data_IF_628765831361
#
_entry.id   IF_628765831361
#
_cell.length_a   1.000
_cell.length_b   1.000
_cell.length_c   1.000
_cell.angle_alpha   90.00
_cell.angle_beta   90.00
_cell.angle_gamma   90.00
#
_symmetry.space_group_name_H-M   'P 1'
#
loop_
_entity.id
_entity.type
_entity.pdbx_description
1 polymer ?
#
# COMPACT_ATOMS: atom_id res chain seq x y z
N UNK A 1 -81.78 29.16 -66.47
CA UNK A 1 -80.78 30.37 -66.94
C UNK A 1 -79.80 30.73 -65.80
N UNK A 2 -78.54 31.54 -66.59
CA UNK A 2 -77.74 32.02 -65.96
C UNK A 2 -77.67 33.27 -64.92
N UNK A 3 -77.05 33.30 -63.88
CA UNK A 3 -76.09 34.26 -63.76
C UNK A 3 -75.11 33.77 -62.81
N UNK A 4 -74.00 34.75 -63.36
CA UNK A 4 -72.73 34.27 -62.37
C UNK A 4 -72.66 35.55 -61.48
N UNK A 5 -71.33 35.13 -60.58
CA UNK A 5 -70.78 36.02 -59.41
C UNK A 5 -69.14 36.36 -59.94
N UNK A 6 -69.00 37.64 -59.71
CA UNK A 6 -67.61 37.85 -59.71
C UNK A 6 -66.95 38.32 -58.07
N UNK A 7 -65.56 37.82 -58.11
CA UNK A 7 -65.12 37.51 -56.99
C UNK A 7 -64.68 38.67 -56.32
N UNK A 8 -64.69 38.89 -54.50
CA UNK A 8 -64.18 39.84 -53.88
C UNK A 8 -62.35 39.02 -53.70
N UNK A 9 -61.27 40.11 -54.01
CA UNK A 9 -60.24 39.84 -53.45
C UNK A 9 -59.97 40.04 -51.69
N UNK A 10 -59.46 39.04 -50.94
CA UNK A 10 -59.48 39.90 -49.50
C UNK A 10 -57.50 40.61 -49.44
N UNK A 11 -57.47 41.38 -48.21
CA UNK A 11 -56.02 41.68 -48.61
C UNK A 11 -54.86 40.32 -48.27
N UNK A 12 -53.66 40.44 -48.47
CA UNK A 12 -52.55 39.93 -48.28
C UNK A 12 -51.91 40.27 -46.79
N UNK A 13 -51.87 39.35 -46.02
CA UNK A 13 -51.32 39.49 -44.47
C UNK A 13 -50.13 39.53 -44.53
N UNK A 14 -49.46 40.52 -44.17
CA UNK A 14 -48.09 41.58 -44.05
C UNK A 14 -47.33 39.86 -42.74
N UNK A 15 -47.94 39.04 -42.48
CA UNK A 15 -47.35 38.93 -40.92
C UNK A 15 -46.07 37.69 -41.13
N UNK A 16 -46.38 37.10 -42.86
CA UNK A 16 -45.09 36.19 -43.02
C UNK A 16 -43.63 36.71 -43.28
N UNK A 17 -43.75 37.70 -43.21
CA UNK A 17 -42.10 38.26 -43.55
C UNK A 17 -41.47 38.39 -42.32
N UNK A 18 -41.80 38.03 -41.40
CA UNK A 18 -41.38 38.69 -40.03
C UNK A 18 -40.63 37.11 -39.43
N UNK A 19 -41.22 35.91 -39.81
CA UNK A 19 -40.80 34.77 -39.55
C UNK A 19 -40.15 34.44 -39.80
N UNK A 20 -39.75 34.41 -41.52
CA UNK A 20 -38.71 33.84 -42.43
C UNK A 20 -37.23 34.52 -42.32
N UNK A 21 -37.04 35.85 -42.02
CA UNK A 21 -35.73 36.03 -41.57
C UNK A 21 -35.05 35.60 -40.01
N UNK A 22 -36.04 35.54 -39.22
CA UNK A 22 -35.10 35.27 -37.54
C UNK A 22 -35.13 33.68 -37.39
N UNK A 23 -35.51 32.78 -38.71
CA UNK A 23 -35.61 31.38 -38.66
C UNK A 23 -34.05 31.31 -38.37
N UNK A 24 -33.14 31.79 -39.59
CA UNK A 24 -31.72 31.53 -39.51
C UNK A 24 -30.94 31.95 -39.16
N UNK A 25 -31.25 33.14 -38.37
CA UNK A 25 -30.41 33.72 -37.53
C UNK A 25 -30.55 33.01 -36.29
N UNK A 26 -31.93 32.39 -35.61
CA UNK A 26 -32.15 31.24 -34.59
C UNK A 26 -31.24 30.28 -34.46
N UNK A 27 -31.14 29.41 -35.53
CA UNK A 27 -30.50 28.08 -36.00
C UNK A 27 -29.20 28.65 -35.80
N UNK A 28 -28.42 29.66 -36.32
CA UNK A 28 -27.15 29.68 -36.07
C UNK A 28 -26.62 30.20 -34.65
N UNK A 29 -27.79 31.15 -34.06
CA UNK A 29 -27.70 31.21 -32.86
C UNK A 29 -27.24 30.12 -32.02
N UNK A 30 -28.24 29.36 -32.12
CA UNK A 30 -28.23 28.27 -31.76
C UNK A 30 -27.34 26.90 -31.50
N UNK A 31 -26.44 27.24 -33.24
CA UNK A 31 -25.42 26.07 -33.77
C UNK A 31 -23.99 26.96 -32.87
N UNK A 32 -24.17 28.35 -32.70
CA UNK A 32 -23.29 29.09 -32.14
C UNK A 32 -23.04 29.14 -30.48
N UNK A 33 -23.99 28.92 -30.00
CA UNK A 33 -24.53 28.66 -28.38
C UNK A 33 -23.91 27.28 -28.37
N UNK A 34 -24.61 25.98 -29.19
CA UNK A 34 -23.78 24.85 -29.08
C UNK A 34 -22.48 24.52 -29.53
N UNK A 35 -22.40 25.44 -30.31
CA UNK A 35 -20.56 25.43 -30.25
C UNK A 35 -19.71 25.52 -29.41
N UNK A 36 -20.25 27.17 -28.55
CA UNK A 36 -19.60 27.33 -27.57
C UNK A 36 -19.63 26.78 -26.33
N UNK A 37 -21.06 26.19 -26.23
CA UNK A 37 -21.39 25.04 -25.16
C UNK A 37 -19.92 23.64 -25.06
N UNK A 38 -20.23 23.05 -26.84
CA UNK A 38 -19.32 22.28 -27.36
C UNK A 38 -17.82 22.44 -26.89
N UNK A 39 -17.44 23.79 -27.36
CA UNK A 39 -16.05 24.00 -27.52
C UNK A 39 -15.66 24.32 -25.98
N UNK A 40 -16.60 24.72 -24.93
CA UNK A 40 -16.25 25.26 -23.79
C UNK A 40 -16.46 23.84 -22.57
N UNK A 41 -16.94 22.55 -23.17
CA UNK A 41 -17.05 21.61 -22.94
C UNK A 41 -15.35 20.76 -23.44
N UNK A 42 -15.15 21.44 -24.50
CA UNK A 42 -13.65 20.87 -25.15
C UNK A 42 -12.50 21.60 -24.36
N UNK A 43 -12.81 22.95 -23.53
CA UNK A 43 -11.73 23.86 -22.74
C UNK A 43 -11.98 23.57 -21.63
N UNK A 44 -12.19 22.51 -20.93
CA UNK A 44 -11.84 21.68 -19.66
C UNK A 44 -11.18 20.58 -19.84
N UNK A 45 -10.21 20.60 -20.32
CA UNK A 45 -9.22 19.52 -20.48
C UNK A 45 -8.12 19.55 -19.94
N UNK A 46 -7.23 19.60 -19.10
CA UNK A 46 -5.78 19.65 -18.55
C UNK A 46 -5.14 19.95 -19.82
N UNK A 47 -4.17 20.38 -20.09
CA UNK A 47 -3.31 19.73 -20.92
C UNK A 47 -2.72 18.66 -21.10
N UNK A 48 -3.62 17.88 -22.58
CA UNK A 48 -2.91 17.11 -23.01
C UNK A 48 -1.81 16.65 -23.58
N UNK A 49 -0.93 15.96 -22.31
CA UNK A 49 0.62 15.46 -22.47
C UNK A 49 -0.19 14.35 -23.25
N UNK A 50 0.43 14.58 -24.81
CA UNK A 50 0.39 13.78 -25.88
C UNK A 50 0.69 12.09 -25.15
N UNK A 51 -0.21 11.00 -25.48
CA UNK A 51 -0.03 9.77 -24.74
C UNK A 51 -0.06 9.19 -26.13
N UNK A 52 1.37 7.83 -25.87
CA UNK A 52 1.73 7.17 -26.95
C UNK A 52 0.46 6.05 -27.70
N UNK A 53 0.23 6.18 -28.50
CA UNK A 53 -1.01 5.60 -29.32
C UNK A 53 -1.03 3.36 -29.28
N UNK A 54 -0.74 3.32 -28.13
CA UNK A 54 -1.07 2.20 -27.87
C UNK A 54 -1.65 2.12 -25.79
N UNK A 55 -2.83 2.40 -25.71
CA UNK A 55 -3.51 2.45 -24.50
C UNK A 55 -4.90 1.74 -25.12
N UNK A 56 -5.30 0.87 -24.90
CA UNK A 56 -6.60 0.31 -25.48
C UNK A 56 -7.94 1.30 -24.85
N UNK A 57 -9.15 1.32 -25.26
CA UNK A 57 -9.80 2.41 -25.09
C UNK A 57 -10.83 1.95 -23.60
N UNK A 58 -10.31 0.88 -22.89
CA UNK A 58 -11.62 -0.16 -21.57
C UNK A 58 -10.54 0.36 -20.39
N UNK A 59 -9.13 0.29 -19.97
CA UNK A 59 -8.47 0.54 -19.03
C UNK A 59 -8.79 1.91 -18.41
N UNK A 60 -8.84 1.33 -16.63
CA UNK A 60 -9.82 2.41 -15.90
C UNK A 60 -9.03 2.89 -14.41
N UNK A 61 -8.50 3.46 -14.79
CA UNK A 61 -7.14 3.98 -13.61
C UNK A 61 -7.73 3.54 -12.15
N UNK A 62 -6.74 3.68 -11.09
CA UNK A 62 -6.74 3.04 -9.99
C UNK A 62 -6.12 4.14 -8.97
N UNK A 63 -6.32 5.09 -8.57
CA UNK A 63 -5.27 5.57 -7.80
C UNK A 63 -4.54 5.44 -6.48
N UNK A 64 -5.21 3.88 -6.04
CA UNK A 64 -4.39 4.07 -4.79
C UNK A 64 -3.77 3.06 -4.14
N UNK A 65 -3.01 2.07 -5.47
CA UNK A 65 -1.76 1.28 -5.09
C UNK A 65 -0.84 2.46 -5.73
N UNK A 66 -0.45 3.26 -5.22
CA UNK A 66 1.01 4.34 -5.41
C UNK A 66 -0.04 5.12 -6.91
N UNK A 67 0.48 6.52 -6.92
CA UNK A 67 0.45 6.98 -8.48
C UNK A 67 1.28 6.16 -9.41
N UNK A 68 1.35 5.76 -10.34
CA UNK A 68 2.24 5.60 -11.42
C UNK A 68 3.07 6.62 -11.46
N UNK A 69 4.19 6.63 -10.74
CA UNK A 69 5.15 7.94 -10.43
C UNK A 69 5.95 7.39 -11.81
N UNK A 70 5.68 8.08 -12.85
CA UNK A 70 6.28 8.13 -14.03
C UNK A 70 7.56 9.25 -13.50
N UNK A 71 8.95 9.14 -13.21
CA UNK A 71 9.67 9.72 -13.11
C UNK A 71 10.62 9.86 -14.89
N UNK A 72 10.69 11.18 -14.75
CA UNK A 72 11.12 11.49 -16.12
C UNK A 72 12.51 12.23 -16.05
N UNK A 73 13.30 11.65 -15.94
CA UNK A 73 14.89 11.88 -16.67
C UNK A 73 15.82 11.95 -15.35
N UNK A 74 17.32 11.80 -16.01
CA UNK A 74 17.75 11.56 -16.97
C UNK A 74 18.33 9.72 -16.88
N UNK A 75 17.35 8.90 -17.27
CA UNK A 75 18.00 7.55 -17.01
C UNK A 75 16.45 6.69 -17.14
N UNK A 76 16.17 6.27 -18.11
CA UNK A 76 14.94 5.67 -18.87
C UNK A 76 14.34 4.75 -17.51
N UNK A 77 13.00 4.73 -17.48
CA UNK A 77 11.91 3.81 -16.72
C UNK A 77 11.39 3.80 -17.79
N UNK A 78 11.32 1.88 -17.89
CA UNK A 78 10.15 1.25 -19.12
C UNK A 78 9.41 0.91 -18.60
N UNK A 79 8.00 0.89 -18.98
CA UNK A 79 6.98 -0.24 -18.18
C UNK A 79 7.44 -1.36 -17.79
N UNK A 80 6.98 -1.53 -16.23
CA UNK A 80 7.15 -2.64 -15.61
C UNK A 80 5.88 -3.83 -15.61
N UNK A 81 6.51 -3.92 -16.36
CA UNK A 81 6.57 -6.05 -16.68
C UNK A 81 7.75 -6.71 -16.49
N UNK A 82 7.63 -7.30 -15.66
CA UNK A 82 9.19 -8.64 -15.88
C UNK A 82 10.31 -7.37 -14.86
N UNK A 83 10.57 -7.95 -14.01
CA UNK A 83 12.02 -7.20 -13.31
C UNK A 83 12.85 -8.40 -13.68
N UNK A 84 12.65 -9.44 -14.93
CA UNK A 84 13.73 -10.20 -15.67
C UNK A 84 13.72 -11.46 -14.28
N UNK A 85 13.14 -11.27 -13.46
CA UNK A 85 13.08 -12.56 -12.46
C UNK A 85 12.04 -14.02 -12.73
N UNK A 86 11.50 -13.68 -14.48
CA UNK A 86 11.05 -14.74 -14.93
C UNK A 86 12.55 -15.64 -15.46
N UNK A 87 11.97 -16.86 -15.66
CA UNK A 87 12.58 -18.03 -16.10
C UNK A 87 12.57 -17.74 -17.91
N UNK A 88 13.79 -16.81 -18.19
CA UNK A 88 14.11 -16.59 -19.68
C UNK A 88 15.01 -15.33 -19.92
N UNK A 89 15.88 -16.11 -20.74
CA UNK A 89 17.46 -15.41 -21.45
C UNK A 89 18.06 -14.51 -20.85
N UNK A 90 17.22 -13.75 -19.46
CA UNK A 90 18.66 -13.10 -18.26
C UNK A 90 18.47 -14.67 -17.65
N UNK A 91 19.60 -15.03 -17.28
CA UNK A 91 19.87 -16.08 -16.01
C UNK A 91 20.53 -14.76 -15.26
N UNK A 92 19.99 -15.22 -14.12
CA UNK A 92 20.63 -14.40 -12.60
C UNK A 92 21.96 -14.53 -12.18
N UNK A 93 22.89 -13.52 -12.76
CA UNK A 93 24.30 -13.39 -11.69
C UNK A 93 24.08 -14.08 -10.47
N UNK A 94 24.80 -15.00 -9.63
CA UNK A 94 24.28 -15.51 -8.78
C UNK A 94 25.38 -14.38 -7.88
N UNK A 95 26.28 -14.00 -8.13
CA UNK A 95 26.66 -12.45 -7.65
C UNK A 95 26.58 -11.11 -7.94
N UNK A 96 25.88 -10.92 -8.84
CA UNK A 96 25.45 -9.87 -8.92
C UNK A 96 23.75 -9.47 -9.02
N UNK A 97 23.08 -10.48 -9.36
CA UNK A 97 22.08 -10.52 -9.07
C UNK A 97 21.11 -9.65 -10.60
N UNK A 98 19.82 -9.36 -10.45
CA UNK A 98 19.39 -8.10 -11.79
C UNK A 98 19.54 -7.00 -10.91
N UNK A 99 20.11 -5.88 -11.67
CA UNK A 99 19.96 -4.26 -10.49
C UNK A 99 18.95 -3.54 -11.24
N UNK A 100 17.85 -3.66 -10.08
CA UNK A 100 17.37 -2.55 -10.49
C UNK A 100 17.59 -1.15 -10.44
N UNK A 101 17.19 -0.27 -11.71
CA UNK A 101 17.25 1.54 -11.46
C UNK A 101 18.69 1.77 -11.11
N UNK A 102 19.20 1.39 -11.12
CA UNK A 102 20.36 1.86 -11.47
C UNK A 102 20.90 2.33 -9.37
N UNK A 103 19.61 1.72 -8.88
CA UNK A 103 20.23 2.11 -7.24
C UNK A 103 20.72 0.10 -7.17
N UNK A 104 21.66 -0.01 -6.14
CA UNK A 104 22.52 -1.25 -6.07
C UNK A 104 21.50 -2.39 -5.49
N UNK A 105 20.28 -2.21 -5.89
CA UNK A 105 19.33 -3.75 -5.88
C UNK A 105 19.11 -4.76 -6.56
N UNK A 106 19.31 -5.45 -5.80
CA UNK A 106 19.63 -7.30 -6.28
C UNK A 106 18.38 -8.08 -6.53
N UNK A 107 17.57 -8.45 -7.37
CA UNK A 107 16.85 -9.40 -7.20
C UNK A 107 17.78 -10.16 -7.35
N UNK A 108 17.40 -11.66 -5.99
CA UNK A 108 17.46 -12.35 -5.62
C UNK A 108 16.74 -13.73 -6.12
N UNK A 109 17.19 -14.29 -7.21
CA UNK A 109 16.52 -15.44 -7.82
C UNK A 109 16.54 -16.87 -7.04
N UNK A 110 15.57 -17.34 -6.48
CA UNK A 110 15.29 -18.72 -6.83
C UNK A 110 14.76 -19.14 -4.89
N UNK A 111 14.84 -18.11 -4.30
CA UNK A 111 14.20 -18.16 -2.77
C UNK A 111 12.99 -19.02 -3.04
N UNK A 112 13.12 -20.30 -2.62
CA UNK A 112 11.78 -20.95 -2.39
C UNK A 112 11.52 -21.45 -0.90
N UNK A 113 10.66 -20.94 -0.30
CA UNK A 113 10.00 -20.95 0.93
C UNK A 113 9.77 -22.32 1.44
N UNK A 114 9.84 -22.81 2.18
CA UNK A 114 9.35 -24.50 2.26
C UNK A 114 8.16 -24.54 3.18
N UNK A 115 8.39 -23.74 4.12
CA UNK A 115 7.18 -22.86 5.06
C UNK A 115 6.00 -22.47 4.56
N UNK A 116 6.28 -21.36 3.69
CA UNK A 116 5.35 -21.12 2.65
C UNK A 116 5.07 -22.14 1.08
N UNK A 117 6.07 -23.14 0.79
CA UNK A 117 5.58 -23.99 -0.01
C UNK A 117 5.63 -23.01 -1.38
N UNK A 118 5.68 -22.04 -1.79
CA UNK A 118 5.99 -21.25 -3.03
C UNK A 118 7.22 -20.50 -3.31
N UNK A 119 7.94 -20.53 -4.14
CA UNK A 119 8.73 -19.21 -4.83
C UNK A 119 8.25 -17.34 -4.05
N UNK A 120 9.84 -17.06 -3.34
CA UNK A 120 8.97 -15.60 -2.88
C UNK A 120 10.46 -14.71 -3.79
N UNK A 121 9.58 -14.02 -3.73
CA UNK A 121 10.89 -13.01 -4.36
C UNK A 121 11.36 -12.02 -3.31
N UNK A 122 12.45 -11.26 -3.54
CA UNK A 122 13.27 -10.90 -2.46
C UNK A 122 14.25 -10.11 -3.39
N UNK A 123 13.88 -8.76 -2.85
CA UNK A 123 15.27 -7.89 -3.48
C UNK A 123 16.29 -7.12 -2.02
N UNK A 124 17.46 -7.32 -2.45
CA UNK A 124 18.22 -6.54 -1.70
C UNK A 124 18.94 -5.19 -2.04
N UNK A 125 18.97 -4.17 -1.49
CA UNK A 125 19.80 -3.37 -1.73
C UNK A 125 21.23 -3.09 -1.18
N UNK A 126 22.16 -2.90 -1.65
CA UNK A 126 23.81 -2.65 -1.11
C UNK A 126 23.85 -1.80 -0.95
N UNK A 127 24.69 -0.62 0.41
CA UNK A 127 25.10 0.82 0.25
C UNK A 127 26.50 0.67 -0.26
N UNK A 128 26.93 2.03 -1.01
CA UNK A 128 28.06 2.44 -1.52
C UNK A 128 29.42 2.16 -1.14
N UNK A 129 29.95 1.48 -2.00
CA UNK A 129 31.08 0.41 -1.83
C UNK A 129 30.96 -0.58 -0.42
N UNK A 130 30.06 -1.13 -0.43
CA UNK A 130 29.78 -2.59 0.34
C UNK A 130 31.19 -3.70 -0.10
N UNK A 131 31.28 -4.39 0.78
CA UNK A 131 32.65 -5.47 0.78
C UNK A 131 32.07 -6.11 1.82
N UNK A 132 32.10 -7.61 1.01
CA UNK A 132 31.76 -8.93 1.54
C UNK A 132 32.54 -8.94 2.53
N UNK A 133 33.72 -8.86 3.06
CA UNK A 133 34.53 -9.39 3.76
C UNK A 133 34.88 -7.65 4.66
N UNK A 134 34.13 -7.26 4.68
CA UNK A 134 34.33 -6.04 5.61
C UNK A 134 33.53 -6.27 6.82
N UNK A 135 33.23 -4.98 7.48
CA UNK A 135 32.40 -5.36 9.09
C UNK A 135 30.54 -5.59 8.63
N UNK A 136 30.30 -6.48 9.47
CA UNK A 136 28.97 -6.39 9.45
C UNK A 136 28.18 -5.39 9.27
N UNK A 137 26.87 -5.56 8.04
CA UNK A 137 26.03 -3.64 8.34
C UNK A 137 25.07 -3.92 8.96
N UNK A 138 24.27 -3.17 8.68
CA UNK A 138 22.69 -3.25 10.18
C UNK A 138 21.67 -3.42 9.32
N UNK A 139 20.49 -4.08 9.39
CA UNK A 139 19.74 -4.51 8.14
C UNK A 139 18.44 -3.93 8.40
N UNK A 140 17.83 -3.41 7.40
CA UNK A 140 16.80 -2.67 7.45
C UNK A 140 15.39 -3.73 6.66
N UNK A 141 14.91 -4.69 6.94
CA UNK A 141 13.34 -4.88 6.73
C UNK A 141 12.09 -4.41 6.13
N UNK A 142 12.32 -4.02 5.01
CA UNK A 142 11.08 -3.22 4.29
C UNK A 142 10.08 -3.83 3.54
N UNK A 143 8.76 -4.31 4.65
CA UNK A 143 7.90 -4.64 3.86
C UNK A 143 6.63 -4.17 3.00
N UNK A 144 6.09 -4.74 2.23
CA UNK A 144 5.22 -4.18 1.74
C UNK A 144 3.92 -4.22 2.53
N UNK A 145 2.98 -2.97 1.70
CA UNK A 145 1.61 -3.09 1.96
C UNK A 145 0.57 -4.01 1.32
N UNK A 146 -0.78 -4.17 1.77
CA UNK A 146 -1.66 -4.76 1.26
C UNK A 146 -1.84 -4.29 -0.31
N UNK A 147 -1.81 -5.91 -1.01
CA UNK A 147 -1.95 -5.64 -2.33
C UNK A 147 -0.94 -5.01 -3.57
N UNK A 148 -0.11 -4.92 -2.26
CA UNK A 148 1.54 -4.49 -3.38
C UNK A 148 2.43 -5.48 -3.10
N UNK A 149 3.59 -5.41 -3.98
CA UNK A 149 4.47 -6.53 -3.97
C UNK A 149 6.01 -5.74 -3.57
N UNK A 150 6.75 -6.87 -3.40
CA UNK A 150 8.14 -6.29 -2.92
C UNK A 150 9.14 -5.04 -4.26
N UNK A 151 8.92 -5.25 -4.91
CA UNK A 151 8.93 -3.72 -6.13
C UNK A 151 8.57 -2.58 -5.81
N UNK A 152 7.17 -2.61 -5.13
CA UNK A 152 6.84 -1.64 -4.77
C UNK A 152 7.10 -1.00 -3.74
N UNK A 153 7.72 -1.52 -2.60
CA UNK A 153 8.62 -0.99 -1.77
C UNK A 153 9.92 -0.36 -1.83
N UNK A 154 10.86 -0.89 -3.17
CA UNK A 154 11.95 -1.23 -3.18
C UNK A 154 11.89 0.42 -4.18
N UNK A 155 9.94 0.88 -4.99
CA UNK A 155 10.04 2.18 -5.38
C UNK A 155 9.64 3.00 -4.75
N UNK A 156 9.60 2.74 -3.37
CA UNK A 156 8.91 3.79 -1.86
C UNK A 156 10.45 4.32 -1.09
N UNK A 157 10.71 3.08 -0.97
CA UNK A 157 11.94 3.44 -0.08
C UNK A 157 13.46 2.92 -0.66
N UNK A 158 13.54 2.35 -1.79
CA UNK A 158 15.38 2.01 -1.85
C UNK A 158 15.62 3.39 -2.58
N UNK A 159 15.02 4.69 -2.71
CA UNK A 159 15.76 6.02 -3.50
C UNK A 159 16.30 6.64 -2.06
N UNK A 160 14.89 6.56 -1.41
CA UNK A 160 15.56 7.65 -0.29
C UNK A 160 16.07 6.78 0.97
N UNK A 161 16.43 5.64 1.13
CA UNK A 161 17.53 5.04 1.70
C UNK A 161 19.07 5.01 1.30
N UNK A 162 19.05 4.99 -0.43
CA UNK A 162 20.48 4.75 -0.80
C UNK A 162 20.94 6.06 -0.99
N UNK A 163 20.12 7.37 -0.91
CA UNK A 163 20.76 8.97 -1.22
C UNK A 163 20.96 8.98 0.44
N UNK A 164 19.90 9.23 1.39
CA UNK A 164 20.67 9.17 2.71
C UNK A 164 22.22 8.58 3.30
N UNK A 165 22.42 7.49 2.66
CA UNK A 165 23.47 6.49 2.84
C UNK A 165 24.62 6.99 2.30
N UNK A 166 24.31 7.50 1.20
CA UNK A 166 25.38 8.47 0.20
C UNK A 166 25.49 9.74 0.73
N UNK A 167 24.77 10.71 0.82
CA UNK A 167 24.95 11.87 2.32
C UNK A 167 25.22 11.72 3.08
N UNK A 168 25.28 10.54 3.94
CA UNK A 168 25.90 10.41 5.18
C UNK A 168 25.03 10.95 6.37
N UNK A 169 23.59 10.50 6.09
CA UNK A 169 22.48 10.64 6.90
C UNK A 169 22.16 9.98 7.49
N UNK A 170 22.42 8.63 7.24
CA UNK A 170 22.04 7.04 7.77
C UNK A 170 23.51 6.51 7.60
N UNK A 171 23.73 5.97 8.63
CA UNK A 171 25.08 4.77 8.39
C UNK A 171 24.90 3.97 7.36
N UNK A 172 26.23 3.17 7.00
CA UNK A 172 25.43 2.41 5.76
C UNK A 172 24.87 1.19 6.17
N UNK A 173 23.84 0.13 5.34
CA UNK A 173 22.92 -0.72 5.59
C UNK A 173 22.58 -1.63 4.61
N UNK A 174 22.42 -2.60 5.07
CA UNK A 174 21.77 -3.82 4.01
C UNK A 174 19.93 -3.41 4.26
N UNK A 175 19.55 -3.22 2.61
CA UNK A 175 18.18 -2.87 2.89
C UNK A 175 17.66 -4.42 2.53
N UNK A 176 16.32 -5.15 2.79
CA UNK A 176 15.53 -6.28 2.29
C UNK A 176 14.32 -6.03 2.06
N UNK A 177 13.79 -6.34 0.74
CA UNK A 177 12.33 -6.18 0.33
C UNK A 177 12.03 -7.68 0.26
N UNK A 178 10.75 -8.43 1.28
CA UNK A 178 10.71 -9.42 1.01
C UNK A 178 9.27 -9.80 0.57
N UNK A 179 8.78 -10.85 0.39
CA UNK A 179 7.40 -11.14 -0.58
C UNK A 179 6.56 -11.96 0.53
N UNK A 180 5.69 -10.58 0.56
CA UNK A 180 4.69 -11.14 2.40
C UNK A 180 3.34 -11.40 1.22
N UNK A 181 3.38 -11.67 -0.28
CA UNK A 181 2.13 -11.61 -0.81
C UNK A 181 1.65 -12.79 -0.90
N UNK A 182 -0.04 -13.23 -0.72
CA UNK A 182 -0.29 -14.72 -0.52
C UNK A 182 0.31 -15.62 -1.79
N UNK A 183 0.08 -15.06 -3.27
CA UNK A 183 0.45 -15.29 -4.59
C UNK A 183 1.47 -15.90 -4.57
N UNK A 184 3.08 -15.23 -3.96
CA UNK A 184 4.03 -15.52 -4.52
C UNK A 184 4.49 -15.62 -5.53
N UNK A 185 4.03 -15.05 -6.79
CA UNK A 185 4.78 -14.58 -7.68
C UNK A 185 5.52 -13.20 -8.23
N UNK A 186 5.51 -12.68 -7.35
CA UNK A 186 5.86 -10.92 -6.91
C UNK A 186 5.77 -10.39 -8.62
N UNK A 187 5.09 -11.06 -9.76
CA UNK A 187 4.82 -10.85 -10.97
C UNK A 187 3.75 -9.64 -10.79
N UNK A 188 3.30 -8.73 -11.09
CA UNK A 188 1.96 -7.62 -11.71
C UNK A 188 1.32 -8.38 -12.49
N UNK A 189 0.03 -8.71 -12.32
CA UNK A 189 -0.97 -9.36 -13.16
C UNK A 189 -1.06 -7.56 -14.52
N UNK A 190 -0.61 -8.42 -15.90
CA UNK A 190 -0.93 -7.69 -16.70
C UNK A 190 -1.67 -6.46 -16.99
N UNK A 191 -3.32 -7.65 -16.29
CA UNK A 191 -5.02 -7.20 -16.77
C UNK A 191 -5.08 -6.96 -15.04
N UNK A 192 -4.39 -7.05 -13.87
CA UNK A 192 -4.80 -6.40 -12.44
C UNK A 192 -2.83 -6.01 -12.09
N UNK A 193 -2.66 -5.10 -11.96
CA UNK A 193 -1.72 -4.03 -11.74
C UNK A 193 -1.42 -4.23 -10.06
N UNK A 194 -2.36 -5.38 -8.74
CA UNK A 194 -2.34 -5.55 -7.68
C UNK A 194 -2.40 -7.25 -6.98
N UNK A 195 -1.80 -7.21 -6.02
CA UNK A 195 -2.25 -8.49 -5.97
C UNK A 195 -3.56 -8.81 -5.40
N UNK A 196 -4.51 -9.30 -6.62
CA UNK A 196 -6.01 -9.47 -6.12
C UNK A 196 -6.15 -11.05 -4.88
N UNK A 197 -5.18 -11.08 -4.80
CA UNK A 197 -5.49 -12.41 -3.62
C UNK A 197 -5.17 -11.93 -2.40
N UNK A 198 -4.61 -10.71 -1.80
CA UNK A 198 -4.75 -10.30 -0.82
C UNK A 198 -3.35 -10.29 -0.04
N UNK A 199 -3.17 -9.80 1.25
CA UNK A 199 -1.70 -10.04 1.99
C UNK A 199 -1.60 -11.01 3.09
N UNK A 200 -0.26 -10.92 3.45
CA UNK A 200 -0.09 -12.36 4.39
C UNK A 200 -0.70 -11.78 5.80
N UNK A 201 -0.78 -10.76 6.07
CA UNK A 201 -0.59 -9.54 7.24
C UNK A 201 0.70 -10.61 7.92
N UNK A 202 1.80 -11.37 7.49
CA UNK A 202 2.90 -11.69 8.22
C UNK A 202 2.48 -13.46 9.28
N UNK A 203 0.92 -13.55 9.06
CA UNK A 203 0.49 -14.45 9.88
C UNK A 203 0.85 -16.07 9.65
N UNK A 204 1.20 -16.97 10.55
CA UNK A 204 1.26 -18.42 10.10
C UNK A 204 0.07 -18.63 10.07
N UNK A 205 -0.57 -19.16 9.14
CA UNK A 205 -2.41 -19.93 8.81
C UNK A 205 -1.43 -20.82 7.77
N UNK A 206 -3.15 -21.80 6.99
CA UNK A 206 -3.56 -22.43 6.37
C UNK A 206 -3.11 -21.90 4.73
N UNK A 207 -2.62 -20.86 4.38
CA UNK A 207 -2.31 -19.70 3.81
C UNK A 207 -0.56 -20.12 3.33
N UNK A 208 -0.35 -20.17 4.63
CA UNK A 208 1.66 -20.04 4.70
C UNK A 208 2.06 -19.87 6.23
N UNK A 209 3.07 -20.15 6.24
CA UNK A 209 4.04 -20.13 7.64
C UNK A 209 4.43 -19.12 7.50
N UNK A 210 4.10 -17.49 7.19
CA UNK A 210 4.81 -16.59 7.00
C UNK A 210 5.95 -15.97 7.70
N UNK A 211 5.32 -15.94 8.99
CA UNK A 211 6.43 -15.10 10.22
C UNK A 211 7.35 -16.37 10.09
N UNK A 212 7.05 -18.15 10.35
CA UNK A 212 8.20 -18.58 10.61
C UNK A 212 8.95 -18.59 9.28
N UNK A 213 8.63 -18.59 8.22
CA UNK A 213 9.44 -17.96 6.85
C UNK A 213 10.08 -16.77 7.02
N UNK A 214 10.02 -15.18 7.42
CA UNK A 214 10.68 -14.30 7.92
C UNK A 214 11.81 -14.89 8.77
N UNK A 215 11.61 -15.59 9.67
CA UNK A 215 12.72 -16.16 11.25
C UNK A 215 13.00 -17.05 10.83
N UNK A 216 13.32 -18.08 9.82
CA UNK A 216 13.52 -19.02 9.94
C UNK A 216 14.40 -19.44 8.92
N UNK A 217 13.72 -18.71 7.41
CA UNK A 217 14.49 -19.14 6.65
C UNK A 217 14.95 -18.00 5.71
N UNK A 218 14.53 -16.83 5.93
CA UNK A 218 14.75 -15.35 5.13
C UNK A 218 15.73 -14.61 5.62
N UNK A 219 15.79 -14.31 7.41
CA UNK A 219 16.59 -13.99 7.90
C UNK A 219 18.00 -14.67 7.76
N UNK A 220 17.67 -15.83 8.22
CA UNK A 220 19.64 -17.08 8.30
C UNK A 220 19.65 -16.90 6.95
N UNK A 221 18.89 -16.76 5.29
CA UNK A 221 19.52 -16.15 4.26
C UNK A 221 20.39 -15.39 4.16
N UNK A 222 19.32 -14.21 4.88
CA UNK A 222 20.34 -13.08 4.53
C UNK A 222 21.62 -12.52 5.65
N UNK A 223 21.50 -13.43 6.43
CA UNK A 223 22.93 -13.13 7.40
C UNK A 223 24.11 -14.30 6.89
N UNK A 224 23.27 -15.32 6.39
CA UNK A 224 24.06 -16.15 5.70
C UNK A 224 25.26 -15.74 4.39
N UNK A 225 24.34 -14.96 3.22
CA UNK A 225 24.48 -14.40 2.11
C UNK A 225 24.92 -12.98 2.00
N UNK A 226 24.78 -12.26 2.99
CA UNK A 226 25.57 -10.96 2.89
C UNK A 226 26.20 -11.11 4.15
N UNK A 227 27.04 -9.52 4.60
CA UNK A 227 27.61 -9.25 5.72
C UNK A 227 26.78 -8.31 6.37
N UNK A 228 26.36 -8.73 6.89
CA UNK A 228 24.92 -8.39 7.72
C UNK A 228 25.28 -9.12 8.85
N UNK A 229 24.65 -7.67 9.98
CA UNK A 229 24.78 -7.81 11.32
C UNK A 229 23.33 -8.63 12.23
N UNK A 230 23.43 -9.73 12.87
CA UNK A 230 22.36 -10.36 13.30
C UNK A 230 22.33 -9.59 15.20
N UNK A 231 23.10 -8.65 15.06
CA UNK A 231 22.92 -7.45 16.27
C UNK A 231 21.47 -7.04 16.20
N UNK A 232 20.62 -7.08 17.52
CA UNK A 232 18.98 -6.91 17.44
C UNK A 232 19.01 -5.02 17.25
N UNK A 233 19.98 -4.60 17.91
CA UNK A 233 20.28 -3.03 17.89
C UNK A 233 20.61 -2.57 16.45
N UNK A 234 20.92 -3.21 15.46
CA UNK A 234 21.34 -3.49 14.09
C UNK A 234 20.21 -3.89 13.09
N UNK A 235 18.87 -3.94 14.08
CA UNK A 235 18.20 -4.69 12.76
C UNK A 235 16.61 -3.50 13.13
N UNK A 236 15.98 -3.40 11.83
CA UNK A 236 15.07 -2.37 11.58
C UNK A 236 13.90 -2.91 11.00
N UNK A 237 12.76 -3.10 11.16
CA UNK A 237 11.56 -3.66 10.85
C UNK A 237 10.87 -2.38 10.43
N UNK A 238 10.91 -2.31 8.77
CA UNK A 238 9.74 -0.80 8.69
C UNK A 238 9.03 -1.40 7.33
N UNK A 239 7.97 -0.84 7.49
CA UNK A 239 6.71 -1.09 6.91
C UNK A 239 5.45 0.22 6.51
N UNK A 240 4.49 -0.08 5.65
CA UNK A 240 3.74 0.50 5.43
C UNK A 240 2.11 -0.21 5.76
N UNK A 241 1.10 0.18 6.45
CA UNK A 241 -0.50 -0.36 6.46
C UNK A 241 0.02 -1.45 6.81
N UNK A 242 -0.41 -2.68 6.07
CA UNK A 242 0.07 -4.47 6.43
C UNK A 242 1.43 -4.34 7.02
N UNK A 243 2.21 -3.75 5.94
CA UNK A 243 3.60 -4.21 6.58
C UNK A 243 4.10 -3.47 7.44
N UNK A 244 3.51 -2.28 8.01
CA UNK A 244 4.07 -1.75 9.18
C UNK A 244 3.18 -2.87 10.38
N UNK A 245 2.04 -3.49 10.24
CA UNK A 245 1.45 -4.19 11.01
C UNK A 245 2.13 -5.64 11.27
N UNK A 246 2.91 -5.96 10.30
CA UNK A 246 3.97 -7.18 10.31
C UNK A 246 4.92 -7.13 11.22
N UNK A 247 5.86 -5.62 10.99
CA UNK A 247 6.56 -5.27 11.87
C UNK A 247 6.35 -5.29 13.25
N UNK A 248 5.28 -4.49 13.46
CA UNK A 248 4.85 -4.82 14.60
C UNK A 248 4.65 -6.21 15.33
N UNK A 249 4.26 -6.80 14.49
CA UNK A 249 3.82 -8.49 15.10
C UNK A 249 5.11 -9.00 15.63
N UNK A 250 6.48 -8.75 14.66
CA UNK A 250 7.23 -9.10 15.04
C UNK A 250 7.89 -9.04 15.89
N UNK A 251 8.21 -7.58 15.87
CA UNK A 251 8.47 -6.76 17.44
C UNK A 251 7.45 -7.38 18.96
N UNK A 252 6.07 -8.21 18.44
CA UNK A 252 5.48 -8.25 19.84
C UNK A 252 5.63 -9.89 20.05
N UNK A 253 6.50 -10.75 18.99
CA UNK A 253 6.49 -12.23 18.81
C UNK A 253 8.12 -12.20 19.52
N UNK A 254 9.43 -11.14 19.42
CA UNK A 254 9.94 -11.27 20.38
C UNK A 254 10.91 -10.07 20.15
N UNK A 255 10.68 -8.97 20.98
CA UNK A 255 11.24 -7.66 21.54
C UNK A 255 12.86 -7.42 21.34
N UNK A 256 13.10 -9.05 22.14
CA UNK A 256 14.87 -8.45 22.44
C UNK A 256 15.28 -8.70 20.92
N UNK A 257 14.47 -9.64 19.97
CA UNK A 257 15.38 -9.31 18.46
C UNK A 257 14.98 -8.71 17.32
N UNK A 258 14.02 -7.88 17.69
CA UNK A 258 13.73 -7.31 17.24
C UNK A 258 13.14 -5.70 17.20
N UNK A 259 14.03 -5.18 18.16
CA UNK A 259 13.81 -3.78 18.65
C UNK A 259 13.27 -2.42 18.04
N UNK A 260 13.64 -2.64 17.10
CA UNK A 260 13.35 -1.04 16.34
C UNK A 260 12.46 -1.48 15.01
N UNK A 261 11.40 -0.36 15.11
CA UNK A 261 9.85 -1.06 14.21
C UNK A 261 9.94 0.53 13.82
N UNK A 262 10.14 0.95 12.13
CA UNK A 262 9.52 1.60 12.00
C UNK A 262 8.05 1.43 10.88
N UNK A 263 6.67 2.18 11.28
CA UNK A 263 5.48 1.77 10.22
C UNK A 263 4.68 3.17 10.31
N UNK A 264 4.47 2.93 9.01
CA UNK A 264 3.57 4.17 8.22
C UNK A 264 1.99 3.80 8.14
N UNK A 265 1.24 3.87 8.92
CA UNK A 265 -0.18 4.12 8.52
C UNK A 265 -0.62 2.57 9.27
N UNK A 266 0.07 2.22 10.35
CA UNK A 266 0.01 0.49 10.40
C UNK A 266 -1.47 0.17 11.01
N UNK A 267 -1.45 -1.00 10.49
CA UNK A 267 -3.03 -1.52 11.18
C UNK A 267 -2.63 -1.62 12.91
N UNK A 268 -3.46 -0.67 13.64
CA UNK A 268 -2.82 -0.93 15.19
C UNK A 268 -4.17 -2.23 15.36
N UNK A 269 -5.47 -1.95 15.74
CA UNK A 269 -6.09 -2.31 15.60
C UNK A 269 -6.88 -2.40 14.60
N UNK A 270 -6.79 -4.04 14.43
CA UNK A 270 -8.00 -4.91 13.01
C UNK A 270 -9.14 -5.10 13.49
N UNK A 271 -9.60 -5.28 15.07
CA UNK A 271 -10.50 -5.32 15.42
C UNK A 271 -11.61 -4.08 16.23
N UNK A 272 -11.08 -2.88 15.92
CA UNK A 272 -11.66 -1.70 16.22
C UNK A 272 -12.66 -1.27 15.98
N UNK A 273 -13.48 -0.67 16.97
CA UNK A 273 -14.65 -0.37 16.62
C UNK A 273 -15.69 0.42 17.98
N UNK A 274 -16.30 1.33 17.87
CA UNK A 274 -17.10 2.38 18.61
C UNK A 274 -18.55 1.64 18.71
N UNK A 275 -19.03 0.76 19.45
CA UNK A 275 -20.56 0.49 19.11
C UNK A 275 -20.70 -0.24 18.41
N UNK A 276 -19.70 -1.07 17.60
CA UNK A 276 -19.94 -2.02 16.84
C UNK A 276 -19.78 -1.18 15.17
N UNK A 277 -19.80 0.22 15.48
CA UNK A 277 -19.19 0.85 14.41
C UNK A 277 -17.55 0.85 14.14
N UNK A 278 -16.44 0.32 12.79
CA UNK A 278 -15.46 0.10 12.77
C UNK A 278 -15.04 1.99 12.50
N UNK A 279 -15.50 2.38 11.80
CA UNK A 279 -15.08 4.02 10.77
C UNK A 279 -15.63 5.03 11.62
N UNK A 280 -16.20 4.73 13.01
CA UNK A 280 -16.24 5.82 14.15
C UNK A 280 -15.21 6.47 14.99
N UNK A 281 -15.04 7.52 14.87
CA UNK A 281 -14.13 8.18 15.66
C UNK A 281 -13.68 7.64 17.46
N UNK A 282 -12.64 7.85 17.78
CA UNK A 282 -12.41 7.17 19.38
C UNK A 282 -13.20 7.80 20.06
N UNK A 283 -14.06 6.96 20.93
CA UNK A 283 -14.54 7.21 22.05
C UNK A 283 -14.18 6.37 22.89
N UNK A 284 -13.44 6.54 24.20
CA UNK A 284 -13.35 5.53 25.18
C UNK A 284 -14.27 4.63 25.54
N UNK A 285 -15.54 5.41 25.62
CA UNK A 285 -16.63 4.88 26.59
C UNK A 285 -17.45 4.04 25.55
N UNK A 286 -17.23 4.34 24.38
CA UNK A 286 -17.62 3.40 23.06
C UNK A 286 -16.71 2.51 22.59
N UNK A 287 -15.65 2.20 22.85
CA UNK A 287 -14.71 1.30 22.40
C UNK A 287 -15.23 -0.21 22.45
N UNK A 288 -15.24 -1.14 21.24
CA UNK A 288 -15.69 -2.31 21.76
C UNK A 288 -14.65 -3.39 20.10
N UNK A 289 -14.12 -4.29 20.95
CA UNK A 289 -13.40 -4.98 19.87
C UNK A 289 -14.58 -5.85 19.08
N UNK A 290 -14.67 -5.51 18.27
CA UNK A 290 -16.00 -6.56 17.02
C UNK A 290 -15.48 -8.34 17.16
N UNK A 291 -16.46 -8.86 17.90
CA UNK A 291 -16.62 -9.82 17.98
C UNK A 291 -17.30 -10.76 17.06
N UNK A 292 -17.86 -10.54 16.07
CA UNK A 292 -18.89 -10.95 14.69
C UNK A 292 -17.77 -10.90 13.52
N UNK A 293 -17.95 -12.12 12.71
CA UNK A 293 -17.88 -11.80 11.42
C UNK A 293 -18.51 -11.58 10.70
N UNK A 294 -18.12 -10.17 9.64
CA UNK A 294 -18.96 -9.40 8.78
C UNK A 294 -18.45 -9.74 7.32
N UNK A 295 -18.16 -10.36 6.56
CA UNK A 295 -17.72 -10.14 5.07
C UNK A 295 -18.05 -9.20 4.56
N UNK A 296 -18.91 -8.39 4.80
CA UNK A 296 -19.80 -7.14 4.04
C UNK A 296 -19.25 -5.81 4.68
N UNK A 297 -18.85 -5.75 6.31
CA UNK A 297 -18.18 -4.97 6.90
C UNK A 297 -17.21 -4.17 6.44
N UNK A 298 -17.45 -2.53 5.74
CA UNK A 298 -16.78 -1.65 5.39
C UNK A 298 -15.03 -1.60 6.25
N UNK A 299 -14.07 -1.56 5.77
CA UNK A 299 -12.85 -1.66 6.22
C UNK A 299 -12.23 -0.26 5.80
N UNK A 300 -12.92 0.61 5.15
CA UNK A 300 -12.11 1.80 4.73
C UNK A 300 -13.61 3.27 4.92
N UNK A 301 -12.99 4.21 5.26
CA UNK A 301 -13.86 5.66 5.32
C UNK A 301 -14.73 6.01 4.06
N UNK A 302 -13.71 5.93 2.80
CA UNK A 302 -14.19 5.80 1.46
C UNK A 302 -15.70 5.71 1.01
N UNK A 303 -17.15 6.07 0.93
CA UNK A 303 -18.09 5.50 1.06
C UNK A 303 -18.40 5.21 -0.53
N UNK A 304 -17.34 5.96 -1.50
CA UNK A 304 -17.66 5.50 -3.17
C UNK A 304 -17.74 3.67 -3.29
N UNK A 305 -17.85 3.65 -4.51
CA UNK A 305 -18.02 2.65 -5.18
C UNK A 305 -17.01 1.64 -4.70
N UNK A 306 -15.67 1.58 -4.93
CA UNK A 306 -14.31 1.48 -4.40
C UNK A 306 -14.25 1.07 -2.87
N UNK A 307 -14.87 1.83 -1.92
CA UNK A 307 -14.79 1.54 -0.77
C UNK A 307 -15.72 0.66 -0.61
N UNK A 308 -17.10 0.91 -0.98
CA UNK A 308 -18.18 -0.45 -0.84
C UNK A 308 -17.29 -2.01 -1.31
N UNK A 309 -16.02 -2.06 -2.12
CA UNK A 309 -15.65 -3.20 -2.11
C UNK A 309 -14.60 -4.04 -1.27
N UNK A 310 -14.22 -2.94 -0.53
CA UNK A 310 -12.82 -2.92 0.66
C UNK A 310 -14.02 -3.14 1.74
N UNK A 311 -14.07 -4.44 2.29
CA UNK A 311 -14.43 -5.23 3.15
C UNK A 311 -13.25 -6.31 4.09
N UNK A 312 -13.97 -6.77 4.78
CA UNK A 312 -13.63 -7.94 5.46
C UNK A 312 -12.74 -8.91 5.06
N UNK A 313 -14.17 -9.27 3.92
CA UNK A 313 -13.81 -10.45 2.94
C UNK A 313 -12.72 -10.16 2.38
N UNK A 314 -12.09 -8.67 1.50
CA UNK A 314 -10.58 -8.90 0.94
C UNK A 314 -9.87 -8.65 2.14
N UNK A 315 -9.56 -8.35 3.55
CA UNK A 315 -8.75 -7.78 3.93
C UNK A 315 -8.51 -9.09 4.97
N UNK A 316 -9.69 -9.58 5.46
CA UNK A 316 -9.34 -11.00 7.01
C UNK A 316 -9.48 -11.99 6.10
N UNK A 317 -10.18 -12.24 5.35
CA UNK A 317 -10.81 -13.66 5.23
C UNK A 317 -9.98 -14.45 4.30
N UNK A 318 -9.05 -14.28 3.59
CA UNK A 318 -8.37 -15.18 2.59
C UNK A 318 -6.85 -15.41 3.39
N UNK A 319 -6.44 -15.20 5.15
CA UNK A 319 -5.53 -15.53 5.78
C UNK A 319 -6.68 -15.85 6.88
N UNK A 320 -7.19 -15.13 7.43
CA UNK A 320 -8.52 -15.45 8.86
C UNK A 320 -9.32 -16.58 8.60
N UNK A 321 -10.02 -16.88 7.62
CA UNK A 321 -10.88 -17.96 7.75
C UNK A 321 -9.97 -18.77 6.57
N UNK A 322 -8.40 -19.07 6.74
CA UNK A 322 -8.43 -20.16 6.11
C UNK A 322 -8.07 -22.06 6.68
N UNK A 323 -9.02 -21.90 8.06
CA UNK A 323 -8.99 -23.15 8.62
C UNK A 323 -10.60 -23.70 8.17
N UNK A 324 -11.33 -22.69 7.24
CA UNK A 324 -12.88 -23.56 6.91
C UNK A 324 -12.68 -24.46 6.22
N UNK A 325 -11.02 -24.80 5.33
CA UNK A 325 -10.60 -25.91 5.42
C UNK A 325 -9.69 -26.74 5.92
N UNK A 326 -9.73 -27.90 6.50
CA UNK A 326 -8.70 -28.42 7.34
C UNK A 326 -7.43 -28.02 6.98
N UNK A 327 -5.96 -27.88 7.60
CA UNK A 327 -4.82 -27.35 6.98
C UNK A 327 -3.85 -27.98 8.63
N UNK A 328 -2.63 -27.43 8.02
CA UNK A 328 -1.65 -28.23 8.87
C UNK A 328 -1.40 -27.04 9.86
N UNK A 329 -1.90 -25.91 9.83
CA UNK A 329 -1.28 -25.15 10.87
C UNK A 329 -2.45 -25.12 11.72
N UNK A 330 -3.78 -24.77 11.21
CA UNK A 330 -4.79 -24.46 11.68
C UNK A 330 -5.91 -25.32 11.68
N UNK A 331 -6.06 -26.65 12.58
CA UNK A 331 -6.78 -27.66 12.53
C UNK A 331 -8.15 -27.59 12.92
N UNK A 332 -8.49 -26.31 13.36
CA UNK A 332 -10.53 -25.92 14.17
C UNK A 332 -10.53 -24.83 13.23
N UNK A 333 -11.95 -25.41 12.72
CA UNK A 333 -12.71 -24.28 12.07
C UNK A 333 -13.05 -23.10 13.19
N UNK A 334 -12.29 -21.55 13.17
CA UNK A 334 -12.66 -20.98 14.34
C UNK A 334 -13.28 -19.81 13.83
N UNK A 335 -14.29 -18.70 14.58
CA UNK A 335 -14.55 -17.54 13.86
C UNK A 335 -13.20 -16.30 13.15
N UNK A 336 -13.57 -16.11 12.34
CA UNK A 336 -12.11 -14.71 11.67
C UNK A 336 -11.66 -14.26 12.96
N UNK A 337 -12.74 -13.32 13.78
CA UNK A 337 -12.33 -12.39 14.25
C UNK A 337 -11.80 -13.23 15.51
N UNK A 338 -11.51 -14.61 16.32
CA UNK A 338 -10.53 -14.94 17.16
C UNK A 338 -9.54 -14.94 16.30
N UNK A 339 -9.37 -15.60 14.87
CA UNK A 339 -8.17 -15.67 14.63
C UNK A 339 -7.12 -14.41 14.57
N UNK A 340 -7.90 -12.90 13.90
CA UNK A 340 -7.88 -11.91 13.84
C UNK A 340 -7.31 -11.17 15.43
N UNK A 341 -7.84 -11.52 16.19
CA UNK A 341 -7.54 -11.19 18.12
C UNK A 341 -5.95 -11.48 18.39
N UNK A 342 -5.90 -12.98 17.49
CA UNK A 342 -4.29 -13.36 18.14
C UNK A 342 -3.31 -12.59 17.52
N UNK A 343 -3.60 -11.91 16.53
CA UNK A 343 -2.63 -11.73 15.37
C UNK A 343 -2.35 -9.85 15.52
N UNK A 344 -3.35 -9.38 16.17
CA UNK A 344 -3.77 -7.54 16.50
C UNK A 344 -3.10 -7.49 17.35
N UNK A 345 -2.12 -6.27 17.01
CA UNK A 345 -1.23 -5.58 18.04
C UNK A 345 -2.05 -5.16 19.05
N UNK A 346 -2.97 -4.54 19.40
CA UNK A 346 -3.52 -4.28 20.47
C UNK A 346 -4.08 -4.96 21.24
N UNK A 347 -4.92 -6.39 20.54
CA UNK A 347 -5.27 -7.25 21.47
C UNK A 347 -3.98 -7.80 21.93
N UNK A 348 -3.53 -8.66 21.02
CA UNK A 348 -1.61 -9.05 21.68
C UNK A 348 -1.11 -7.95 23.06
N UNK A 349 -1.45 -7.21 22.81
CA UNK A 349 -0.64 -6.20 24.45
C UNK A 349 -1.75 -6.20 25.29
N UNK A 350 -3.15 -6.31 24.98
CA UNK A 350 -4.31 -6.52 26.06
C UNK A 350 -3.85 -7.71 26.71
N UNK A 351 -4.34 -8.94 26.03
CA UNK A 351 -4.43 -10.04 26.23
C UNK A 351 -2.82 -11.01 26.52
N UNK A 352 -1.77 -10.87 26.20
CA UNK A 352 -0.24 -11.33 26.39
C UNK A 352 0.27 -10.26 27.05
N UNK A 353 0.51 -10.00 28.00
CA UNK A 353 1.36 -8.73 28.42
C UNK A 353 3.21 -9.27 27.88
N UNK A 354 3.41 -8.23 26.90
CA UNK A 354 4.52 -8.56 26.74
C UNK A 354 5.70 -7.30 27.06
N UNK A 355 6.64 -7.59 27.40
CA UNK A 355 7.56 -6.93 27.90
C UNK A 355 8.54 -6.30 26.83
N UNK A 356 7.96 -4.66 26.61
CA UNK A 356 8.43 -3.66 25.55
C UNK A 356 9.82 -2.60 25.80
N UNK A 357 10.59 -2.79 27.51
CA UNK A 357 11.38 -1.98 27.39
C UNK A 357 12.54 -2.43 27.02
N UNK A 358 13.31 -1.44 26.01
CA UNK A 358 14.57 -1.09 25.47
C UNK A 358 13.74 -1.01 24.08
N UNK A 359 12.51 -0.87 23.89
CA UNK A 359 11.98 -1.34 21.74
C UNK A 359 11.79 0.06 21.71
N UNK A 360 12.14 0.41 20.70
CA UNK A 360 11.97 1.86 19.43
C UNK A 360 10.52 1.13 18.67
N UNK A 361 9.06 1.91 18.47
CA UNK A 361 8.46 2.16 17.78
C UNK A 361 8.38 3.65 17.03
N UNK A 362 8.74 3.91 16.33
CA UNK A 362 8.61 5.02 15.06
C UNK A 362 7.24 5.01 14.45
N UNK A 363 6.39 5.30 14.69
CA UNK A 363 5.09 5.30 13.85
C UNK A 363 4.53 6.64 13.64
N UNK A 364 3.52 6.85 12.01
CA UNK A 364 2.98 7.99 12.08
C UNK A 364 1.58 7.60 10.93
N UNK A 365 0.86 8.13 11.65
CA UNK A 365 -0.55 7.93 10.50
C UNK A 365 -1.61 9.26 10.02
N UNK A 366 -2.28 9.62 9.23
CA UNK A 366 -3.09 10.28 9.22
C UNK A 366 -4.21 10.73 10.03
N UNK A 367 -4.76 12.20 10.49
CA UNK A 367 -5.39 12.22 10.73
C UNK A 367 -6.93 12.02 10.32
N UNK A 368 -6.69 11.81 8.98
CA UNK A 368 -7.98 11.35 7.99
C UNK A 368 -7.66 10.28 7.72
N UNK A 369 -7.21 9.04 8.07
CA UNK A 369 -6.48 7.56 7.23
C UNK A 369 -7.88 7.01 7.12
N UNK A 370 -7.71 6.64 5.86
CA UNK A 370 -8.59 5.77 5.12
C UNK A 370 -9.23 4.30 5.83
N UNK A 371 -8.53 4.12 6.59
CA UNK A 371 -8.76 2.99 6.99
C UNK A 371 -8.89 3.16 8.99
N UNK A 372 -9.57 4.30 9.47
CA UNK A 372 -9.37 5.08 10.78
C UNK A 372 -8.27 4.81 11.62
N UNK A 373 -7.33 4.17 11.27
CA UNK A 373 -5.54 4.58 12.11
C UNK A 373 -5.28 5.26 13.32
N UNK A 374 -6.31 6.50 12.54
CA UNK A 374 -6.06 7.71 13.94
C UNK A 374 -7.06 7.45 14.75
N UNK A 375 -8.24 6.34 15.07
CA UNK A 375 -9.05 6.21 15.92
C UNK A 375 -8.69 5.27 17.17
N UNK A 376 -7.47 4.20 15.93
CA UNK A 376 -6.96 2.94 16.66
C UNK A 376 -5.74 3.38 17.90
N UNK A 377 -5.18 4.57 17.32
CA UNK A 377 -4.13 4.84 17.45
C UNK A 377 -4.05 5.07 19.25
N UNK A 378 -5.04 6.07 19.84
CA UNK A 378 -4.97 5.85 21.34
C UNK A 378 -5.25 4.91 22.32
N UNK A 379 -5.56 3.27 21.57
CA UNK A 379 -5.75 2.45 22.36
C UNK A 379 -4.29 1.84 22.77
N UNK A 380 -3.44 1.91 21.06
CA UNK A 380 -2.33 1.10 20.98
C UNK A 380 -1.46 1.84 22.07
N UNK A 381 -1.28 3.19 21.87
CA UNK A 381 -0.40 3.94 22.75
C UNK A 381 -0.34 3.55 24.01
N UNK A 382 -1.51 3.73 24.94
CA UNK A 382 -1.59 3.83 26.18
C UNK A 382 -0.79 2.02 26.06
N UNK A 383 -1.53 1.02 25.41
CA UNK A 383 -1.15 -0.17 25.78
C UNK A 383 0.00 -0.66 25.87
N UNK A 384 1.48 0.18 24.70
CA UNK A 384 2.71 -0.13 23.93
C UNK A 384 3.54 0.61 25.34
N UNK A 385 3.03 1.84 25.91
CA UNK A 385 3.90 2.63 26.44
C UNK A 385 3.68 2.01 27.90
N UNK A 386 2.46 1.25 28.22
CA UNK A 386 2.34 0.46 29.62
C UNK A 386 3.43 -0.81 29.56
N UNK A 387 3.54 -1.40 28.36
CA UNK A 387 4.59 -2.16 28.00
C UNK A 387 5.80 -2.46 27.99
N UNK A 388 6.23 -1.11 28.19
CA UNK A 388 7.46 -0.45 27.97
C UNK A 388 7.83 0.42 26.60
N UNK A 389 7.20 -0.07 26.23
CA UNK A 389 8.07 0.68 24.37
C UNK A 389 8.36 2.20 24.99
N UNK A 390 9.10 2.52 23.85
CA UNK A 390 9.64 4.38 23.22
C UNK A 390 8.56 4.09 22.19
N UNK A 391 7.78 5.24 22.06
CA UNK A 391 6.96 5.76 21.00
C UNK A 391 7.59 6.72 20.50
N UNK A 392 7.82 6.76 19.14
CA UNK A 392 8.31 8.23 18.44
C UNK A 392 7.69 8.31 16.87
N UNK A 393 7.78 9.49 16.70
CA UNK A 393 7.28 10.67 17.82
C UNK A 393 6.65 10.46 18.57
N UNK A 394 6.12 11.82 19.24
CA UNK A 394 5.52 12.00 20.24
C UNK A 394 3.80 12.13 20.05
N UNK A 395 4.22 12.91 18.21
CA UNK A 395 2.78 13.48 17.92
C UNK A 395 2.73 12.88 16.51
N UNK A 396 2.47 11.25 16.26
CA UNK A 396 2.23 10.25 15.12
C UNK A 396 1.31 10.29 14.33
N UNK A 397 0.05 10.80 15.00
CA UNK A 397 -0.86 11.49 14.39
C UNK A 397 -1.21 13.26 13.72
N UNK A 398 -1.28 12.45 12.49
CA UNK A 398 -0.70 14.14 11.40
C UNK A 398 -1.91 14.28 10.54
N UNK A 399 -1.72 16.03 9.44
CA UNK A 399 -2.39 16.15 8.93
C UNK A 399 -2.14 15.02 7.58
N UNK A 400 -3.19 14.27 7.45
CA UNK A 400 -2.88 13.52 6.22
C UNK A 400 -3.86 12.20 5.54
N UNK A 401 -3.56 11.67 4.51
CA UNK A 401 -4.48 10.51 4.78
C UNK A 401 -3.92 8.84 4.67
N UNK A 402 -4.34 7.93 3.93
CA UNK A 402 -3.29 6.23 4.07
C UNK A 402 -2.83 6.72 2.07
N UNK A 403 -1.83 7.32 2.20
CA UNK A 403 -1.47 7.38 0.47
C UNK A 403 0.14 7.83 0.97
N UNK A 404 0.82 7.62 -0.53
CA UNK A 404 1.90 7.91 -0.60
C UNK A 404 2.23 9.36 -0.31
N UNK A 405 1.85 10.26 -0.60
CA UNK A 405 1.94 11.95 -0.54
C UNK A 405 2.54 11.99 1.25
N UNK A 406 1.43 11.36 1.94
CA UNK A 406 1.54 11.06 3.46
C UNK A 406 2.99 10.73 3.63
N UNK A 407 3.13 9.23 3.48
CA UNK A 407 4.87 8.85 3.49
C UNK A 407 5.65 9.43 2.66
N UNK A 408 5.76 10.19 1.57
CA UNK A 408 6.98 10.96 1.24
C UNK A 408 7.20 12.19 1.89
N UNK A 409 6.18 12.66 2.70
CA UNK A 409 6.30 14.01 3.76
C UNK A 409 7.10 13.70 5.10
N UNK A 410 7.29 12.22 5.74
CA UNK A 410 7.56 11.78 6.69
C UNK A 410 8.92 10.73 6.85
N UNK A 411 9.41 10.56 5.26
CA UNK A 411 10.18 9.13 5.13
C UNK A 411 11.74 9.76 5.49
N UNK A 412 11.96 10.86 5.62
CA UNK A 412 13.30 11.58 6.21
C UNK A 412 12.70 11.57 7.96
N UNK A 413 12.29 11.43 8.46
CA UNK A 413 11.77 11.47 9.77
C UNK A 413 11.93 10.12 10.06
N UNK A 414 11.73 8.88 10.00
CA UNK A 414 12.33 7.57 10.12
C UNK A 414 13.59 7.53 9.76
N UNK A 415 13.98 7.59 8.81
CA UNK A 415 15.52 7.93 8.56
C UNK A 415 16.71 8.58 9.28
N UNK A 416 15.77 9.50 9.89
CA UNK A 416 16.59 10.60 11.08
C UNK A 416 16.87 9.65 12.23
N UNK A 417 15.55 8.96 12.41
CA UNK A 417 15.11 7.88 14.25
C UNK A 417 16.16 6.90 13.68
N UNK A 418 16.07 5.62 12.69
CA UNK A 418 17.22 4.88 12.69
C UNK A 418 18.73 5.46 12.78
N UNK A 419 19.37 6.29 11.95
CA UNK A 419 20.59 6.94 12.27
C UNK A 419 20.52 7.34 13.61
N UNK A 420 19.63 8.27 14.80
CA UNK A 420 19.73 8.53 15.89
C UNK A 420 20.17 7.14 16.63
N UNK A 421 19.26 5.80 16.52
CA UNK A 421 19.30 4.69 17.34
C UNK A 421 20.72 4.56 16.54
N UNK A 422 20.99 3.99 15.42
CA UNK A 422 22.33 3.56 14.88
C UNK A 422 23.82 4.07 15.39
N UNK A 423 23.58 5.59 15.93
CA UNK A 423 24.58 6.17 16.54
C UNK A 423 24.80 6.01 17.97
N UNK A 424 23.98 5.46 18.50
CA UNK A 424 24.10 5.13 20.32
C UNK A 424 24.99 3.52 20.62
#
# INVERSE_FOLDING_TARGET
MSEASTPEIPPRPRRWLLLGCLTPVLVVVALAVAFFIWAGQQKRTPAKSEQPEWVPENMRWVAWASPPVVYNGPGELVFYSDFGCAAGDHLPDPQNGITVTGQRVRCQPGFVSKLVRSPRQLFVHLPAGYDDRGEPLPVIVAIHGFGQRPHHSVAIFAAALDEAQRAGRLPKAITVFPDFTLGGTGLDDLTTPWDENGGSWGVNSNQGRFADHFTRELLPFILQNYRASDAPAKTFLLGGSMGGTIALNFLLDDPRRFPNVGAFYPGLDLRYSCNGDRLADYDPQCYRPLTTDDPNRRMTTNGGIKGRMFTERLFLLPVFDSDKYRGDVWTEDRPVWERVRANNPVDRLRDKPVDLHGTHIWYVAGDQDDFNIDAQSPIFDELATKAGAELEPPDHIRPGRHDLPFFNLYVDETIAWMAKLLAK
#
